data_IF_413637638904
#
_entry.id   IF_413637638904
#
_cell.length_a   1.000
_cell.length_b   1.000
_cell.length_c   1.000
_cell.angle_alpha   90.00
_cell.angle_beta   90.00
_cell.angle_gamma   90.00
#
_symmetry.space_group_name_H-M   'P 1'
#
loop_
_entity.id
_entity.type
_entity.pdbx_description
1 polymer ?
#
# COMPACT_ATOMS: atom_id res chain seq x y z
N UNK A 1 7.02 -38.24 -14.51
CA UNK A 1 7.82 -37.53 -13.34
C UNK A 1 9.11 -37.61 -13.41
N UNK A 2 9.61 -36.37 -13.86
CA UNK A 2 11.32 -36.20 -13.98
C UNK A 2 11.89 -35.89 -12.67
N UNK A 3 13.00 -37.05 -12.06
CA UNK A 3 12.93 -36.79 -10.84
C UNK A 3 14.57 -36.17 -10.94
N UNK A 4 14.16 -34.58 -10.23
CA UNK A 4 15.18 -33.50 -10.44
C UNK A 4 16.15 -33.81 -9.47
N UNK A 5 17.71 -34.02 -8.95
CA UNK A 5 18.78 -34.18 -8.15
C UNK A 5 18.91 -33.03 -8.02
N UNK A 6 19.20 -32.06 -7.07
CA UNK A 6 19.44 -30.83 -6.16
C UNK A 6 20.68 -31.30 -5.31
N UNK A 7 22.30 -30.68 -5.24
CA UNK A 7 22.51 -30.30 -3.36
C UNK A 7 21.68 -29.89 -2.83
N UNK A 8 22.18 -30.20 -1.09
CA UNK A 8 20.94 -29.75 -0.11
C UNK A 8 21.02 -28.22 -0.23
N UNK A 9 22.29 -27.68 -0.18
CA UNK A 9 22.60 -26.32 -0.11
C UNK A 9 21.45 -25.44 -1.18
N UNK A 10 21.52 -25.77 -2.51
CA UNK A 10 20.72 -25.61 -3.39
C UNK A 10 19.32 -25.55 -3.12
N UNK A 11 18.93 -26.82 -2.40
CA UNK A 11 17.33 -27.01 -1.86
C UNK A 11 17.56 -25.80 -0.91
N UNK A 12 17.69 -25.78 0.08
CA UNK A 12 17.73 -24.58 0.98
C UNK A 12 17.82 -23.26 0.72
N UNK A 13 18.66 -22.85 -0.19
CA UNK A 13 18.94 -21.44 -1.08
C UNK A 13 17.27 -21.21 -1.62
N UNK A 14 16.95 -22.23 -2.29
CA UNK A 14 15.29 -22.17 -2.67
C UNK A 14 14.59 -22.30 -2.35
N UNK A 15 14.26 -23.06 -0.87
CA UNK A 15 13.07 -23.06 -0.48
C UNK A 15 12.98 -21.50 0.68
N UNK A 16 14.25 -21.18 0.77
CA UNK A 16 14.10 -20.03 1.60
C UNK A 16 13.60 -18.75 1.06
N UNK A 17 13.99 -18.95 -0.51
CA UNK A 17 13.98 -17.87 -1.55
C UNK A 17 11.99 -17.85 -1.39
N UNK A 18 11.61 -18.80 -1.78
CA UNK A 18 10.09 -19.35 -2.06
C UNK A 18 9.53 -18.69 -0.67
N UNK A 19 9.97 -18.97 0.33
CA UNK A 19 8.94 -18.85 2.14
C UNK A 19 9.26 -17.16 1.89
N UNK A 20 10.24 -16.64 1.65
CA UNK A 20 10.11 -15.21 1.27
C UNK A 20 9.09 -14.50 0.50
N UNK A 21 9.41 -15.35 -0.78
CA UNK A 21 8.49 -14.58 -2.04
C UNK A 21 6.55 -15.03 -1.18
N UNK A 22 6.32 -16.03 -0.60
CA UNK A 22 4.95 -15.93 -0.06
C UNK A 22 4.71 -15.13 0.90
N UNK A 23 5.77 -14.51 2.02
CA UNK A 23 5.62 -13.61 2.68
C UNK A 23 5.16 -12.26 2.12
N UNK A 24 5.99 -12.02 1.00
CA UNK A 24 5.72 -11.02 0.09
C UNK A 24 4.29 -11.08 -0.59
N UNK A 25 4.28 -11.90 -1.06
CA UNK A 25 2.82 -12.20 -1.89
C UNK A 25 1.71 -12.09 -0.63
N UNK A 26 1.94 -12.44 -0.22
CA UNK A 26 0.88 -12.57 1.42
C UNK A 26 0.81 -10.83 1.74
N UNK A 27 2.05 -10.25 2.16
CA UNK A 27 1.70 -8.63 2.17
C UNK A 27 1.48 -7.84 1.25
N UNK A 28 1.25 -8.40 -0.05
CA UNK A 28 0.79 -7.66 -1.32
C UNK A 28 -0.72 -8.36 -1.50
N UNK A 29 -1.05 -9.10 -1.17
CA UNK A 29 -2.47 -10.06 -1.29
C UNK A 29 -3.36 -8.94 -0.11
N UNK A 30 -2.95 -8.30 0.61
CA UNK A 30 -3.48 -7.23 1.34
C UNK A 30 -3.43 -6.38 0.27
N UNK A 31 -4.48 -5.36 0.45
CA UNK A 31 -5.08 -4.23 -0.97
C UNK A 31 -4.32 -3.13 -0.77
N UNK A 32 -2.49 -3.29 -0.63
CA UNK A 32 -1.60 -2.27 -0.69
C UNK A 32 -1.24 -1.66 -2.08
N UNK A 33 -1.96 -1.88 -2.93
CA UNK A 33 -2.53 -1.10 -4.36
C UNK A 33 -3.75 -0.75 -4.95
N UNK A 34 -4.84 -1.40 -3.57
CA UNK A 34 -6.15 -0.45 -4.12
C UNK A 34 -5.89 0.84 -3.63
N UNK A 35 -6.26 1.42 -4.78
CA UNK A 35 -6.86 3.14 -4.43
C UNK A 35 -7.47 3.31 -3.20
N UNK A 36 -7.22 4.19 -1.91
CA UNK A 36 -7.76 3.88 -0.59
C UNK A 36 -9.14 4.44 -0.87
N UNK A 37 -10.06 3.32 -0.32
CA UNK A 37 -11.09 3.21 -0.46
C UNK A 37 -11.73 4.84 -0.50
N UNK A 38 -11.10 5.44 0.63
CA UNK A 38 -11.89 6.73 0.59
C UNK A 38 -11.39 7.73 -0.22
N UNK A 39 -12.37 8.49 -1.29
CA UNK A 39 -13.15 9.00 -1.83
C UNK A 39 -13.29 10.02 -0.95
N UNK A 40 -13.39 10.55 -0.37
CA UNK A 40 -14.30 11.69 0.87
C UNK A 40 -13.15 12.30 1.41
N UNK A 41 -12.86 13.71 0.83
CA UNK A 41 -12.41 14.61 1.04
C UNK A 41 -12.38 15.14 2.68
N UNK A 42 -13.30 14.76 2.83
CA UNK A 42 -13.55 15.64 4.28
C UNK A 42 -13.05 14.82 5.74
N UNK A 43 -13.13 13.24 5.08
CA UNK A 43 -13.31 12.19 6.18
C UNK A 43 -11.16 12.60 5.84
N UNK A 44 -10.32 12.29 5.04
CA UNK A 44 -9.19 12.51 4.56
C UNK A 44 -8.81 13.47 5.18
N UNK A 45 -9.10 14.90 5.26
CA UNK A 45 -8.98 16.38 5.84
C UNK A 45 -9.18 15.97 7.42
N UNK A 46 -10.19 15.17 7.70
CA UNK A 46 -10.27 15.02 9.01
C UNK A 46 -9.13 14.22 10.12
N UNK A 47 -8.38 13.20 9.54
CA UNK A 47 -7.72 12.38 9.73
C UNK A 47 -6.42 13.48 9.69
N UNK A 48 -5.98 14.21 8.91
CA UNK A 48 -4.87 14.74 8.48
C UNK A 48 -5.11 16.14 10.05
N UNK A 49 -6.41 16.46 10.46
CA UNK A 49 -6.17 17.48 11.39
C UNK A 49 -6.64 16.72 12.43
N UNK A 50 -6.30 15.46 12.78
CA UNK A 50 -6.36 14.65 13.92
C UNK A 50 -4.76 14.36 14.65
N UNK A 51 -4.30 14.06 13.54
CA UNK A 51 -2.68 14.41 13.76
C UNK A 51 -2.23 15.39 14.17
N UNK A 52 -2.65 16.50 14.48
CA UNK A 52 -2.48 17.53 14.51
C UNK A 52 -0.58 18.09 14.27
N UNK A 53 0.20 17.42 13.70
CA UNK A 53 1.42 17.69 12.91
C UNK A 53 1.37 18.19 12.21
N UNK A 54 0.25 18.88 11.58
CA UNK A 54 0.41 19.70 10.04
C UNK A 54 0.00 20.92 10.71
N UNK A 55 0.66 22.05 9.94
CA UNK A 55 0.06 23.57 10.22
C UNK A 55 -1.10 23.86 9.03
N UNK A 56 -1.81 25.27 9.53
CA UNK A 56 -2.85 25.27 8.83
C UNK A 56 -2.80 25.74 7.27
N UNK A 57 -1.96 26.42 6.94
CA UNK A 57 -1.20 26.58 5.66
C UNK A 57 -1.19 25.32 4.49
N UNK A 58 -0.65 24.66 5.15
CA UNK A 58 -0.25 22.93 4.40
C UNK A 58 -1.71 21.95 4.47
N UNK A 59 -2.87 22.32 5.48
CA UNK A 59 -4.16 21.47 5.29
C UNK A 59 -4.62 22.31 4.48
N UNK A 60 -5.22 23.94 4.33
CA UNK A 60 -5.48 24.53 3.25
C UNK A 60 -5.05 24.18 1.88
N UNK A 61 -3.61 24.05 1.48
CA UNK A 61 -3.48 23.67 0.12
C UNK A 61 -3.37 22.17 -0.03
N UNK A 62 -3.87 21.51 0.83
CA UNK A 62 -4.49 20.15 0.65
C UNK A 62 -5.46 19.73 0.18
N UNK A 63 -6.42 20.11 0.97
CA UNK A 63 -7.81 20.31 0.67
C UNK A 63 -7.96 20.79 -0.92
N UNK A 64 -7.78 22.17 -0.81
CA UNK A 64 -7.46 22.48 -2.52
C UNK A 64 -6.59 21.65 -3.54
N UNK A 65 -6.07 21.11 -3.40
CA UNK A 65 -5.29 20.10 -4.22
C UNK A 65 -6.07 19.02 -4.50
N UNK A 66 -6.29 18.45 -3.09
CA UNK A 66 -7.75 17.01 -3.31
C UNK A 66 -8.92 17.64 -3.95
N UNK A 67 -9.47 18.85 -3.85
CA UNK A 67 -10.56 19.15 -4.72
C UNK A 67 -10.51 19.27 -6.04
N UNK A 68 -9.25 19.46 -6.76
CA UNK A 68 -8.98 19.48 -7.94
C UNK A 68 -8.70 17.82 -8.37
N UNK A 69 -8.46 17.07 -7.98
CA UNK A 69 -8.19 15.77 -8.43
C UNK A 69 -9.37 15.35 -8.83
N UNK A 70 -9.62 14.87 -10.32
CA UNK A 70 -10.73 13.99 -10.84
C UNK A 70 -11.35 12.57 -10.03
N UNK A 71 -10.09 12.04 -9.11
CA UNK A 71 -9.89 10.88 -8.34
C UNK A 71 -10.89 11.22 -7.35
N UNK A 72 -11.05 12.21 -6.66
CA UNK A 72 -11.85 12.66 -5.67
C UNK A 72 -12.95 13.76 -6.24
N UNK A 73 -12.89 13.98 -7.18
CA UNK A 73 -14.14 14.38 -7.53
C UNK A 73 -15.66 13.93 -7.89
N UNK A 74 -15.43 12.63 -7.73
CA UNK A 74 -17.08 11.83 -8.12
C UNK A 74 -17.99 12.22 -6.76
N UNK A 75 -19.14 12.56 -7.20
CA UNK A 75 -20.47 12.87 -6.36
C UNK A 75 -20.68 11.76 -5.62
#
# INVERSE_FOLDING_TARGET
MVTVTIPKKEYQRLAEKALRYEYLRQLLEEDVFASPPTKNIKEVMGEFKKTKIYGQNFLKSLEKGLGRSSHFATR
#
